data_IF_903472573241
#
_entry.id   IF_903472573241
#
_cell.length_a   1.000
_cell.length_b   1.000
_cell.length_c   1.000
_cell.angle_alpha   90.00
_cell.angle_beta   90.00
_cell.angle_gamma   90.00
#
_symmetry.space_group_name_H-M   'P 1'
#
loop_
_entity.id
_entity.type
_entity.pdbx_description
1 polymer ?
#
# COMPACT_ATOMS: atom_id res chain seq x y z
N UNK A 1 44.58 8.46 30.81
CA UNK A 1 45.79 7.51 30.68
C UNK A 1 44.70 6.45 31.29
N UNK A 2 45.03 5.39 30.41
CA UNK A 2 45.52 4.26 29.73
C UNK A 2 44.76 3.65 28.47
N UNK A 3 45.64 3.79 26.98
CA UNK A 3 44.94 3.30 26.00
C UNK A 3 44.67 1.39 25.71
N UNK A 4 43.69 1.13 25.58
CA UNK A 4 43.74 0.14 25.48
C UNK A 4 43.54 0.03 23.79
N UNK A 5 44.61 -0.79 23.39
CA UNK A 5 44.63 -0.89 22.05
C UNK A 5 44.45 -2.58 22.17
N UNK A 6 43.38 -3.28 20.82
CA UNK A 6 43.02 -4.31 20.61
C UNK A 6 43.27 -4.83 19.05
N UNK A 7 44.17 -6.14 19.19
CA UNK A 7 44.86 -5.99 17.51
C UNK A 7 43.65 -7.27 16.97
N UNK A 8 43.87 -6.82 15.54
CA UNK A 8 43.00 -7.35 14.64
C UNK A 8 44.35 -8.82 14.24
N UNK A 9 43.44 -9.51 14.72
CA UNK A 9 44.70 -10.64 13.82
C UNK A 9 43.85 -11.27 12.01
N UNK A 10 44.64 -11.04 11.14
CA UNK A 10 43.76 -11.20 9.83
C UNK A 10 43.87 -13.38 9.66
N UNK A 11 43.47 -13.94 9.61
CA UNK A 11 43.79 -15.19 9.15
C UNK A 11 43.30 -15.56 7.67
N UNK A 12 44.35 -15.52 6.64
CA UNK A 12 44.14 -15.76 5.43
C UNK A 12 44.10 -17.44 5.19
N UNK A 13 43.01 -18.08 5.05
CA UNK A 13 42.94 -19.81 4.25
C UNK A 13 43.46 -19.46 2.70
N UNK A 14 44.05 -20.33 2.85
CA UNK A 14 44.89 -21.11 1.27
C UNK A 14 44.49 -22.01 1.07
N UNK A 15 43.76 -22.02 -0.06
CA UNK A 15 43.25 -23.41 -0.73
C UNK A 15 44.14 -24.15 -2.25
N UNK A 16 44.18 -25.69 -1.48
CA UNK A 16 45.53 -25.83 -2.45
C UNK A 16 44.33 -26.29 -3.66
N UNK A 17 45.84 -26.20 -4.64
CA UNK A 17 45.56 -26.82 -6.01
C UNK A 17 46.01 -27.85 -6.01
N UNK A 18 45.51 -28.72 -7.22
CA UNK A 18 45.48 -30.32 -7.12
C UNK A 18 45.88 -30.31 -8.60
N UNK A 19 46.78 -30.34 -9.25
CA UNK A 19 47.36 -30.85 -10.73
C UNK A 19 47.25 -32.24 -10.73
N UNK A 20 46.68 -32.16 -11.87
CA UNK A 20 46.94 -33.70 -12.48
C UNK A 20 47.52 -33.99 -13.79
N UNK A 21 48.63 -34.78 -13.75
CA UNK A 21 49.45 -34.83 -15.25
C UNK A 21 48.64 -35.88 -15.81
N UNK A 22 48.91 -36.31 -17.48
CA UNK A 22 48.42 -36.97 -17.95
C UNK A 22 48.95 -37.90 -18.64
N UNK A 23 48.38 -38.88 -19.58
CA UNK A 23 48.17 -39.88 -20.20
C UNK A 23 47.70 -39.93 -21.71
N UNK A 24 48.98 -40.27 -22.31
CA UNK A 24 48.89 -40.07 -23.75
C UNK A 24 48.42 -41.82 -24.52
N UNK A 25 47.66 -41.86 -25.51
CA UNK A 25 47.97 -42.71 -26.60
C UNK A 25 47.04 -42.44 -27.84
N UNK A 26 47.20 -42.94 -28.74
CA UNK A 26 46.64 -42.14 -30.14
C UNK A 26 45.78 -43.40 -31.10
N UNK A 27 44.86 -43.09 -31.51
CA UNK A 27 44.10 -43.82 -32.49
C UNK A 27 43.36 -42.72 -33.83
N UNK A 28 43.96 -43.51 -35.03
CA UNK A 28 43.27 -42.90 -36.77
C UNK A 28 42.24 -41.70 -36.75
N UNK A 29 43.11 -40.94 -37.77
CA UNK A 29 41.86 -40.29 -38.34
C UNK A 29 40.88 -41.07 -39.76
N UNK A 30 40.32 -40.21 -39.48
CA UNK A 30 38.73 -40.00 -40.26
C UNK A 30 38.86 -38.41 -40.86
N UNK A 31 38.79 -38.22 -41.22
CA UNK A 31 38.86 -36.68 -42.51
C UNK A 31 37.42 -36.76 -42.81
N UNK A 32 37.21 -35.52 -41.98
CA UNK A 32 35.69 -34.97 -41.88
C UNK A 32 36.00 -33.64 -42.54
N UNK A 33 35.44 -33.10 -43.48
CA UNK A 33 35.43 -31.78 -44.14
C UNK A 33 34.55 -31.04 -43.47
N UNK A 34 34.78 -30.44 -42.52
CA UNK A 34 34.34 -29.07 -42.09
C UNK A 34 34.01 -28.22 -43.09
N UNK A 35 32.66 -27.57 -43.10
CA UNK A 35 32.17 -26.72 -43.67
C UNK A 35 32.39 -25.44 -42.63
N UNK A 36 32.59 -23.95 -43.06
CA UNK A 36 32.65 -22.97 -42.10
C UNK A 36 31.35 -22.91 -41.87
N UNK A 37 31.13 -22.19 -40.15
CA UNK A 37 30.14 -22.01 -39.44
C UNK A 37 29.26 -20.58 -40.65
N UNK A 38 27.81 -21.00 -40.49
CA UNK A 38 27.04 -19.43 -41.31
C UNK A 38 27.65 -18.38 -40.51
N UNK A 39 28.30 -17.42 -41.07
CA UNK A 39 28.10 -16.19 -41.15
C UNK A 39 26.57 -15.24 -40.38
N UNK A 40 26.59 -15.24 -38.83
CA UNK A 40 25.17 -14.44 -38.41
C UNK A 40 25.87 -13.28 -39.09
N UNK A 41 25.42 -12.57 -39.08
CA UNK A 41 25.16 -10.53 -39.49
C UNK A 41 24.58 -10.47 -38.58
N UNK A 42 25.07 -9.46 -37.64
CA UNK A 42 24.54 -8.73 -36.47
C UNK A 42 23.23 -8.04 -36.46
N UNK A 43 22.28 -8.55 -36.43
CA UNK A 43 21.04 -7.76 -36.41
C UNK A 43 20.79 -6.37 -36.24
N UNK A 44 20.24 -5.09 -37.36
CA UNK A 44 20.55 -4.08 -37.02
C UNK A 44 20.06 -3.97 -35.60
N UNK A 45 20.95 -3.42 -34.45
CA UNK A 45 20.65 -2.34 -33.59
C UNK A 45 19.82 -1.49 -34.22
N UNK A 46 18.28 -1.13 -34.16
CA UNK A 46 17.49 0.69 -34.51
C UNK A 46 18.21 0.97 -33.62
N UNK A 47 18.48 2.65 -33.84
CA UNK A 47 19.02 3.67 -33.17
C UNK A 47 17.73 3.69 -31.77
N UNK A 48 17.68 3.29 -30.89
CA UNK A 48 16.99 4.13 -29.94
C UNK A 48 16.71 5.67 -29.67
N UNK A 49 15.53 6.22 -30.48
CA UNK A 49 15.25 7.59 -30.67
C UNK A 49 15.23 8.05 -28.82
N UNK A 50 16.16 8.87 -28.29
CA UNK A 50 15.91 9.34 -27.45
C UNK A 50 14.29 9.78 -26.80
N UNK A 51 13.98 8.97 -26.17
CA UNK A 51 12.82 9.56 -25.30
C UNK A 51 12.69 10.92 -24.78
N UNK A 52 12.25 12.21 -25.34
CA UNK A 52 12.21 13.44 -24.83
C UNK A 52 10.94 13.20 -23.60
N UNK A 53 11.56 13.48 -22.29
CA UNK A 53 10.81 13.17 -21.29
C UNK A 53 10.25 14.93 -21.41
N UNK A 54 8.33 14.94 -21.39
CA UNK A 54 8.20 15.72 -21.58
C UNK A 54 8.11 16.64 -20.23
N UNK A 55 7.73 17.75 -19.78
CA UNK A 55 7.82 18.38 -18.67
C UNK A 55 5.95 17.96 -17.79
N UNK A 56 6.22 17.26 -16.67
CA UNK A 56 4.56 17.04 -15.72
C UNK A 56 3.91 18.68 -15.38
N UNK A 57 2.87 18.50 -16.08
CA UNK A 57 2.27 20.38 -15.55
C UNK A 57 2.17 19.80 -13.73
N UNK A 58 1.94 18.40 -13.44
CA UNK A 58 1.54 18.24 -12.42
C UNK A 58 3.03 18.71 -10.99
N UNK A 59 3.90 18.73 -11.91
CA UNK A 59 5.30 18.87 -10.88
C UNK A 59 5.87 20.28 -11.17
N UNK A 60 5.55 21.10 -12.55
CA UNK A 60 5.83 22.34 -12.92
C UNK A 60 5.35 23.27 -11.70
N UNK A 61 6.45 24.10 -11.29
CA UNK A 61 6.11 25.14 -10.50
C UNK A 61 5.28 26.27 -11.57
N UNK A 62 4.47 26.72 -10.97
CA UNK A 62 3.71 28.34 -11.21
C UNK A 62 3.40 28.82 -10.09
N UNK A 63 3.11 30.31 -10.28
CA UNK A 63 2.87 31.55 -9.42
C UNK A 63 1.11 31.21 -8.72
N UNK A 64 0.52 30.78 -9.31
CA UNK A 64 -1.10 30.63 -8.60
C UNK A 64 -1.04 29.17 -7.74
N UNK A 65 0.29 28.36 -7.64
CA UNK A 65 0.21 27.36 -6.52
C UNK A 65 0.18 27.95 -5.17
N UNK A 66 0.20 28.90 -4.86
CA UNK A 66 -0.21 29.50 -3.39
C UNK A 66 -1.78 30.19 -3.28
N UNK A 67 -2.73 29.88 -4.42
CA UNK A 67 -3.71 30.47 -4.27
C UNK A 67 -5.04 29.20 -4.78
N UNK A 68 -5.65 28.85 -4.40
CA UNK A 68 -6.89 28.22 -4.34
C UNK A 68 -8.15 28.08 -5.65
N UNK A 69 -8.29 29.65 -5.25
CA UNK A 69 -9.19 29.89 -6.36
C UNK A 69 -8.41 30.75 -7.78
N UNK A 70 -9.31 30.42 -9.06
CA UNK A 70 -10.38 29.29 -9.45
C UNK A 70 -9.49 28.18 -9.38
N UNK A 71 -10.56 27.25 -8.74
CA UNK A 71 -10.29 25.59 -8.94
C UNK A 71 -10.42 25.47 -10.36
N UNK A 72 -9.06 24.49 -10.53
CA UNK A 72 -8.66 24.56 -12.17
C UNK A 72 -8.60 22.86 -12.19
N UNK A 73 -8.96 22.09 -11.46
CA UNK A 73 -8.65 20.80 -11.42
C UNK A 73 -9.91 20.27 -10.29
N UNK A 74 -11.26 20.33 -11.08
CA UNK A 74 -12.82 19.98 -10.54
C UNK A 74 -12.11 18.35 -10.07
N UNK A 75 -11.98 17.65 -10.65
CA UNK A 75 -12.23 15.96 -10.12
C UNK A 75 -11.42 16.42 -9.26
N UNK A 76 -10.12 16.48 -8.96
CA UNK A 76 -9.12 16.34 -7.61
C UNK A 76 -9.72 17.56 -6.70
N UNK A 77 -9.90 18.64 -6.62
CA UNK A 77 -10.87 19.32 -5.78
C UNK A 77 -12.15 18.53 -5.07
N UNK A 78 -12.71 17.65 -6.02
CA UNK A 78 -14.12 17.00 -5.99
C UNK A 78 -13.57 15.56 -4.90
N UNK A 79 -12.71 14.71 -4.96
CA UNK A 79 -11.82 13.95 -4.22
C UNK A 79 -11.65 14.65 -2.49
N UNK A 80 -11.30 15.44 -2.86
CA UNK A 80 -10.54 16.21 -1.13
C UNK A 80 -12.29 16.79 -0.37
N UNK A 81 -12.91 17.27 -1.32
CA UNK A 81 -14.37 17.99 -0.79
C UNK A 81 -14.52 16.15 -0.01
N UNK A 82 -15.05 15.19 -0.88
CA UNK A 82 -15.34 14.06 -0.48
C UNK A 82 -14.36 13.61 0.76
N UNK A 83 -13.35 13.53 1.01
CA UNK A 83 -12.83 13.27 1.73
C UNK A 83 -12.89 13.89 3.02
N UNK A 84 -13.09 14.88 3.20
CA UNK A 84 -13.66 16.45 4.05
C UNK A 84 -14.66 16.04 4.66
N UNK A 85 -15.95 15.10 3.38
CA UNK A 85 -17.25 15.05 4.04
C UNK A 85 -17.05 13.45 5.00
N UNK A 86 -16.17 13.23 5.19
CA UNK A 86 -16.49 11.78 5.69
C UNK A 86 -14.75 11.59 6.94
N UNK A 87 -14.78 12.68 7.07
CA UNK A 87 -13.99 12.94 8.66
C UNK A 87 -14.23 12.81 9.85
N UNK A 88 -13.68 11.63 10.64
CA UNK A 88 -13.74 11.55 12.06
C UNK A 88 -12.90 11.40 12.69
N UNK A 89 -13.01 11.41 14.22
CA UNK A 89 -11.73 11.35 14.94
C UNK A 89 -11.84 9.96 15.63
N UNK A 90 -10.57 9.46 16.65
CA UNK A 90 -10.75 8.02 17.15
C UNK A 90 -11.77 8.31 18.51
N UNK A 91 -12.36 9.31 19.29
CA UNK A 91 -12.92 9.28 20.09
C UNK A 91 -14.59 9.17 19.76
N UNK A 92 -14.62 9.02 18.68
CA UNK A 92 -15.75 8.26 17.85
C UNK A 92 -16.49 6.56 17.71
N UNK A 93 -14.66 5.85 18.41
CA UNK A 93 -14.93 4.54 18.29
C UNK A 93 -15.36 4.24 20.46
N UNK A 94 -16.39 3.87 20.12
CA UNK A 94 -16.69 2.95 21.29
C UNK A 94 -15.72 1.28 21.42
N UNK A 95 -14.59 1.72 22.01
CA UNK A 95 -13.62 0.45 22.59
C UNK A 95 -14.77 -0.79 23.75
N UNK A 96 -15.45 0.08 24.25
CA UNK A 96 -15.58 -0.76 25.87
C UNK A 96 -15.90 -1.92 25.58
N UNK A 97 -16.76 -2.32 24.70
CA UNK A 97 -17.47 -3.62 24.51
C UNK A 97 -16.44 -4.43 23.66
N UNK A 98 -15.51 -4.16 23.41
CA UNK A 98 -14.65 -5.29 22.58
C UNK A 98 -13.54 -6.05 23.90
N UNK A 99 -13.43 -5.16 25.05
CA UNK A 99 -12.38 -6.39 26.23
C UNK A 99 -13.46 -7.34 26.36
N UNK A 100 -14.42 -7.64 26.39
CA UNK A 100 -15.34 -8.66 26.64
C UNK A 100 -15.45 -9.80 25.83
N UNK A 101 -15.17 -9.31 24.42
CA UNK A 101 -14.64 -10.43 23.27
C UNK A 101 -13.51 -10.79 23.45
N UNK A 102 -11.88 -9.91 23.51
CA UNK A 102 -10.90 -9.77 23.41
C UNK A 102 -10.78 -11.15 24.69
N UNK A 103 -11.13 -11.32 25.49
CA UNK A 103 -11.09 -12.62 26.91
C UNK A 103 -11.60 -13.56 26.47
N UNK A 104 -12.21 -13.64 25.40
CA UNK A 104 -12.67 -14.88 24.82
C UNK A 104 -12.18 -15.10 23.69
N UNK A 105 -11.00 -14.55 23.60
CA UNK A 105 -10.59 -14.77 22.08
C UNK A 105 -9.48 -15.82 22.50
N UNK A 106 -9.35 -17.00 21.08
CA UNK A 106 -7.75 -17.63 21.28
C UNK A 106 -6.79 -16.89 21.51
N UNK A 107 -5.78 -17.65 21.94
CA UNK A 107 -4.47 -17.05 22.46
C UNK A 107 -4.14 -16.88 20.29
N UNK A 108 -3.94 -17.81 19.30
CA UNK A 108 -3.84 -17.51 18.09
C UNK A 108 -4.69 -16.22 17.77
N UNK A 109 -5.97 -16.05 17.63
CA UNK A 109 -6.45 -14.98 17.46
C UNK A 109 -6.09 -13.55 17.69
N UNK A 110 -5.84 -13.87 19.32
CA UNK A 110 -5.33 -12.61 20.10
C UNK A 110 -3.57 -12.25 19.38
N UNK A 111 -3.03 -13.09 19.05
CA UNK A 111 -1.67 -13.03 18.14
C UNK A 111 -1.84 -12.41 16.84
N UNK A 112 -2.46 -12.73 16.45
CA UNK A 112 -2.94 -12.41 14.81
C UNK A 112 -3.36 -10.69 14.83
N UNK A 113 -4.23 -10.73 15.41
CA UNK A 113 -4.90 -9.09 15.72
C UNK A 113 -3.90 -8.05 16.33
N UNK A 114 -2.95 -8.55 17.60
CA UNK A 114 -1.70 -7.58 18.04
C UNK A 114 -0.79 -7.52 16.67
N UNK A 115 -0.46 -8.14 15.76
CA UNK A 115 0.45 -8.39 14.86
C UNK A 115 -0.22 -7.24 13.54
N UNK A 116 -1.27 -7.24 13.35
CA UNK A 116 -1.98 -6.66 12.67
C UNK A 116 -2.04 -5.11 12.93
N UNK A 117 -2.50 -5.33 14.60
CA UNK A 117 -2.34 -3.59 14.78
C UNK A 117 -1.03 -3.30 14.66
N UNK A 118 0.38 -3.68 15.01
CA UNK A 118 1.38 -3.28 15.10
C UNK A 118 1.52 -3.12 13.67
N UNK A 119 1.38 -4.06 12.63
CA UNK A 119 1.67 -3.26 11.12
C UNK A 119 1.13 -2.08 10.51
N UNK A 120 -0.04 -2.04 10.83
CA UNK A 120 -1.24 -0.89 11.15
C UNK A 120 -0.28 0.40 11.45
N UNK A 121 -0.24 0.27 12.70
CA UNK A 121 0.54 1.55 13.43
C UNK A 121 2.12 2.16 13.10
N UNK A 122 2.83 1.09 12.33
CA UNK A 122 3.97 1.29 12.08
C UNK A 122 3.93 1.73 10.50
N UNK A 123 2.49 1.19 9.50
CA UNK A 123 3.01 1.61 8.26
C UNK A 123 2.10 3.07 7.80
N UNK A 124 1.75 3.58 8.77
CA UNK A 124 0.42 4.70 8.84
C UNK A 124 2.23 5.83 8.87
N UNK A 125 3.13 6.00 9.99
CA UNK A 125 3.93 6.63 10.07
C UNK A 125 4.99 6.59 8.93
N UNK A 126 5.24 5.18 8.04
CA UNK A 126 6.10 5.60 6.81
C UNK A 126 5.23 6.32 5.83
N UNK A 127 3.72 5.89 6.03
CA UNK A 127 2.70 6.86 4.67
C UNK A 127 2.75 8.24 4.90
N UNK A 128 2.77 8.51 6.14
CA UNK A 128 2.86 10.42 6.65
C UNK A 128 4.19 11.06 6.62
N UNK A 129 5.38 10.23 6.08
CA UNK A 129 6.65 10.77 6.32
C UNK A 129 6.50 11.24 4.73
N UNK A 130 6.28 9.79 4.03
CA UNK A 130 6.65 9.95 2.30
C UNK A 130 5.40 10.91 1.87
N UNK A 131 4.36 11.06 2.30
CA UNK A 131 3.32 12.50 1.97
C UNK A 131 3.87 14.02 1.94
N UNK A 132 4.55 14.04 3.33
CA UNK A 132 5.40 15.12 3.83
C UNK A 132 6.45 15.43 3.19
N UNK A 133 7.18 14.49 2.98
CA UNK A 133 8.55 14.88 2.64
C UNK A 133 8.64 14.89 0.98
N UNK A 134 7.85 14.08 0.30
CA UNK A 134 8.09 13.98 -0.99
C UNK A 134 7.01 14.61 -1.78
N UNK A 135 5.55 13.61 -1.61
CA UNK A 135 4.49 14.16 -2.62
C UNK A 135 3.44 15.60 -2.58
N UNK A 136 3.22 15.77 -1.20
CA UNK A 136 3.26 17.35 -0.95
C UNK A 136 4.40 18.63 -1.29
N UNK A 137 5.33 17.75 -1.43
CA UNK A 137 5.96 19.29 -1.61
C UNK A 137 6.66 19.40 -2.98
N UNK A 138 6.68 18.12 -3.39
CA UNK A 138 6.81 17.84 -5.45
C UNK A 138 5.20 18.55 -6.05
N UNK A 139 4.12 18.27 -5.87
CA UNK A 139 2.93 18.43 -6.49
C UNK A 139 2.71 19.96 -6.67
N UNK A 140 2.60 20.68 -7.45
CA UNK A 140 2.53 21.88 -8.00
C UNK A 140 0.84 22.54 -7.95
N UNK A 141 0.09 21.83 -8.18
CA UNK A 141 -1.89 22.14 -8.42
C UNK A 141 -1.73 22.51 -6.66
N UNK A 142 -2.38 22.99 -6.36
CA UNK A 142 -2.98 23.92 -5.25
C UNK A 142 -4.07 22.69 -4.64
N UNK A 143 -5.16 22.56 -5.42
CA UNK A 143 -6.26 21.33 -5.27
C UNK A 143 -5.81 19.86 -4.59
N UNK A 144 -4.35 19.52 -5.63
CA UNK A 144 -3.56 18.08 -5.24
C UNK A 144 -3.05 18.49 -3.46
N UNK A 145 -2.67 19.78 -3.37
CA UNK A 145 -1.81 19.90 -1.82
C UNK A 145 -2.74 19.71 -0.97
N UNK A 146 -3.83 20.27 -1.22
CA UNK A 146 -5.16 20.43 -0.09
C UNK A 146 -5.64 18.71 0.10
N UNK A 147 -5.86 18.10 -1.02
CA UNK A 147 -5.90 16.42 -0.48
C UNK A 147 -5.00 15.95 0.42
N UNK A 148 -3.40 16.10 -0.35
CA UNK A 148 -2.65 15.44 0.58
C UNK A 148 -2.65 16.09 2.03
N UNK A 149 -2.78 17.48 2.16
CA UNK A 149 -2.83 17.84 3.81
C UNK A 149 -4.00 17.01 4.67
N UNK A 150 -5.39 16.89 4.12
CA UNK A 150 -6.44 16.22 4.27
C UNK A 150 -6.26 14.66 4.31
N UNK A 151 -5.12 14.01 3.89
CA UNK A 151 -4.94 12.55 3.61
C UNK A 151 -3.67 12.48 5.17
N UNK A 152 -2.76 13.35 4.84
CA UNK A 152 -1.87 13.11 5.89
C UNK A 152 -2.22 13.49 7.79
N UNK A 153 -3.38 14.38 7.46
CA UNK A 153 -4.37 14.37 8.73
C UNK A 153 -4.84 13.50 9.20
N UNK A 154 -5.70 12.51 8.15
CA UNK A 154 -6.02 11.09 8.08
C UNK A 154 -5.30 10.00 8.64
N UNK A 155 -4.20 10.18 7.98
CA UNK A 155 -2.84 9.19 8.46
C UNK A 155 -3.27 9.04 10.29
N UNK A 156 -2.69 10.69 10.33
CA UNK A 156 -2.31 11.11 11.83
C UNK A 156 -3.81 10.38 12.58
N UNK A 157 -5.02 10.62 12.38
CA UNK A 157 -6.08 10.15 12.86
C UNK A 157 -6.57 8.54 13.08
N UNK A 158 -5.57 7.81 11.74
CA UNK A 158 -5.78 6.23 11.80
C UNK A 158 -4.50 5.72 12.82
N UNK A 159 -3.14 6.08 12.53
CA UNK A 159 -2.24 6.10 13.79
C UNK A 159 -2.45 6.10 15.24
N UNK A 160 -3.18 7.35 15.52
CA UNK A 160 -3.68 7.50 17.32
C UNK A 160 -4.69 6.30 17.42
N UNK A 161 -5.64 5.94 16.55
CA UNK A 161 -7.15 4.97 16.48
C UNK A 161 -6.06 3.03 16.32
N UNK A 162 -4.75 2.99 15.80
CA UNK A 162 -4.16 1.76 16.33
C UNK A 162 -3.50 1.98 17.55
N UNK A 163 -3.24 3.42 17.79
CA UNK A 163 -1.92 3.32 18.96
C UNK A 163 -3.47 2.79 20.74
N UNK A 164 -4.66 3.55 20.18
CA UNK A 164 -5.40 3.42 21.60
C UNK A 164 -5.96 1.79 21.46
N UNK A 165 -5.96 1.07 20.09
CA UNK A 165 -6.44 -0.51 20.04
C UNK A 165 -5.51 -0.94 20.96
N UNK A 166 -3.89 -0.72 20.26
CA UNK A 166 -2.88 -1.62 21.53
C UNK A 166 -3.25 -1.52 22.38
N UNK A 167 -3.15 -0.20 23.35
CA UNK A 167 -3.48 0.32 24.66
C UNK A 167 -4.62 -0.38 25.43
N UNK A 168 -5.74 -0.20 24.43
CA UNK A 168 -6.82 -1.15 25.12
C UNK A 168 -6.78 -2.49 25.40
N UNK A 169 -6.22 -3.22 24.41
CA UNK A 169 -5.87 -4.50 24.23
C UNK A 169 -4.73 -4.98 25.25
N UNK A 170 -3.79 -4.39 24.83
CA UNK A 170 -2.72 -4.86 25.43
C UNK A 170 -1.83 -4.47 26.92
N UNK A 171 -2.00 -5.12 27.78
CA UNK A 171 -1.67 -4.38 29.18
C UNK A 171 -0.90 -4.79 29.87
N UNK A 172 0.53 -5.72 29.20
CA UNK A 172 1.87 -6.02 29.09
C UNK A 172 2.76 -4.82 29.00
N UNK A 173 3.39 -3.80 29.68
CA UNK A 173 3.89 -2.80 28.95
C UNK A 173 5.11 -3.21 27.76
N UNK A 174 5.56 -4.14 28.24
CA UNK A 174 7.24 -4.77 27.27
C UNK A 174 6.43 -5.43 25.58
N UNK A 175 5.27 -5.88 26.00
CA UNK A 175 4.84 -6.94 25.04
C UNK A 175 4.06 -5.43 24.04
N UNK A 176 3.18 -4.36 24.64
CA UNK A 176 3.00 -2.82 24.09
C UNK A 176 3.95 -2.77 23.31
N UNK A 177 5.33 -2.11 24.08
CA UNK A 177 6.00 -1.41 23.51
C UNK A 177 6.70 -2.05 22.19
N UNK A 178 6.46 -3.90 22.45
CA UNK A 178 7.31 -4.56 20.90
C UNK A 178 6.03 -4.55 19.67
N UNK A 179 5.26 -3.80 19.75
CA UNK A 179 4.17 -4.32 19.29
C UNK A 179 3.84 -2.31 18.43
N UNK A 180 4.27 -1.70 19.28
CA UNK A 180 3.98 -0.30 18.65
C UNK A 180 5.52 0.01 17.74
N UNK A 181 6.57 -0.91 18.19
CA UNK A 181 7.80 -0.77 17.46
C UNK A 181 8.02 -2.28 16.18
N UNK A 182 6.70 -2.28 16.01
CA UNK A 182 6.72 -3.96 14.89
C UNK A 182 7.31 -3.39 13.83
N UNK A 183 8.19 -2.36 13.25
CA UNK A 183 8.21 -2.33 11.95
C UNK A 183 9.98 -2.55 12.32
N UNK A 184 10.78 -2.61 13.31
CA UNK A 184 12.15 -2.86 13.54
C UNK A 184 11.95 -4.43 14.65
N UNK A 185 11.21 -4.73 15.20
CA UNK A 185 11.00 -5.91 16.22
C UNK A 185 10.33 -6.76 15.69
N UNK A 186 9.47 -6.90 14.36
CA UNK A 186 8.61 -7.97 13.70
C UNK A 186 8.93 -8.17 12.50
N UNK A 187 9.82 -9.14 12.03
CA UNK A 187 10.11 -9.14 10.52
C UNK A 187 9.70 -9.44 9.29
N UNK A 188 8.05 -9.30 9.38
CA UNK A 188 7.17 -10.00 8.50
C UNK A 188 6.54 -8.92 8.52
N UNK A 189 6.49 -7.66 9.42
CA UNK A 189 6.23 -6.33 9.52
C UNK A 189 7.29 -5.19 8.85
N UNK A 190 9.02 -5.57 9.41
CA UNK A 190 9.87 -4.77 8.65
C UNK A 190 9.56 -5.10 7.32
N UNK A 191 9.42 -6.29 6.38
CA UNK A 191 10.19 -6.42 5.11
C UNK A 191 8.96 -5.62 4.44
N UNK A 192 7.77 -5.19 5.26
CA UNK A 192 6.62 -4.93 3.94
C UNK A 192 7.22 -3.05 4.22
N UNK A 193 7.33 -2.78 5.49
CA UNK A 193 7.70 -1.07 5.87
C UNK A 193 9.37 -1.44 5.12
N UNK A 194 10.27 -2.14 5.22
CA UNK A 194 11.55 -1.68 4.05
C UNK A 194 11.02 -1.51 2.47
N UNK A 195 9.87 -2.22 1.94
CA UNK A 195 9.75 -1.78 0.70
C UNK A 195 9.33 -0.84 0.77
N UNK A 196 8.22 -0.30 1.18
CA UNK A 196 7.70 1.24 0.83
C UNK A 196 8.61 2.17 1.11
N UNK A 197 9.60 2.01 2.48
CA UNK A 197 10.48 3.01 2.41
C UNK A 197 11.60 3.59 1.62
N UNK A 198 12.30 2.11 0.60
CA UNK A 198 12.67 1.91 -0.82
C UNK A 198 12.28 3.22 -1.52
N UNK A 199 10.52 3.39 -1.63
CA UNK A 199 10.33 4.32 -2.45
C UNK A 199 10.64 5.59 -1.88
N UNK A 200 10.72 6.26 -0.75
CA UNK A 200 10.36 6.94 -0.54
C UNK A 200 12.02 7.41 -0.56
N UNK A 201 12.89 6.87 -0.40
CA UNK A 201 14.31 6.99 -0.17
C UNK A 201 14.96 7.48 -1.88
N UNK A 202 14.09 6.54 -2.26
CA UNK A 202 14.61 6.19 -3.97
C UNK A 202 15.21 7.44 -4.98
N UNK A 203 15.28 8.44 -5.13
CA UNK A 203 16.22 9.53 -5.39
C UNK A 203 16.39 9.43 -7.01
N UNK A 204 16.85 8.06 -7.58
CA UNK A 204 16.30 7.68 -9.33
C UNK A 204 15.08 7.59 -9.56
N UNK A 205 13.69 7.11 -8.68
CA UNK A 205 12.85 7.14 -8.99
C UNK A 205 11.61 8.14 -9.60
N UNK A 206 11.32 8.17 -10.38
CA UNK A 206 10.73 9.60 -11.00
C UNK A 206 9.31 9.06 -10.58
N UNK A 207 8.64 10.58 -10.66
CA UNK A 207 7.39 10.53 -9.43
C UNK A 207 6.24 9.52 -10.32
N UNK A 208 6.50 9.04 -11.19
CA UNK A 208 5.09 8.28 -11.42
C UNK A 208 5.65 7.28 -11.22
N UNK A 209 6.83 6.24 -11.03
CA UNK A 209 7.18 4.92 -10.51
C UNK A 209 6.69 5.25 -8.71
N UNK A 210 7.65 6.21 -8.06
CA UNK A 210 6.94 6.44 -7.08
C UNK A 210 5.48 6.42 -6.34
N UNK A 211 4.90 7.23 -7.66
CA UNK A 211 3.32 7.39 -7.15
C UNK A 211 2.40 5.49 -7.04
N UNK A 212 2.91 4.97 -8.43
CA UNK A 212 2.39 3.55 -8.55
C UNK A 212 2.96 2.73 -7.32
N UNK A 213 3.91 3.14 -6.78
CA UNK A 213 4.39 2.24 -5.59
C UNK A 213 3.91 2.56 -4.32
N UNK A 214 3.60 4.19 -4.05
CA UNK A 214 2.56 4.14 -3.11
C UNK A 214 1.17 3.83 -3.32
N UNK A 215 0.70 3.62 -4.43
CA UNK A 215 -0.74 3.01 -4.56
C UNK A 215 -1.15 1.68 -4.62
N UNK A 216 0.16 0.96 -4.31
CA UNK A 216 0.43 -0.16 -3.96
C UNK A 216 0.99 -0.57 -2.30
N UNK A 217 0.73 0.48 -1.90
CA UNK A 217 1.34 0.25 -0.63
C UNK A 217 -0.21 0.70 0.31
N UNK A 218 -0.98 1.32 -0.42
CA UNK A 218 -2.11 2.11 0.02
C UNK A 218 -3.55 0.72 -0.12
N UNK A 219 -3.51 0.72 -1.62
CA UNK A 219 -4.28 -0.35 -2.41
C UNK A 219 -4.00 -2.15 -1.61
N UNK A 220 -2.65 -2.09 -1.97
CA UNK A 220 -2.97 -4.09 -1.46
C UNK A 220 -1.88 -4.27 -0.25
N UNK A 221 -1.17 -2.98 0.53
CA UNK A 221 -0.35 -4.16 1.82
C UNK A 221 -1.53 -3.51 2.85
N UNK A 222 -2.55 -3.16 2.45
CA UNK A 222 -3.62 -3.09 3.99
C UNK A 222 -4.77 -4.32 3.88
N UNK A 223 -5.34 -4.73 2.41
CA UNK A 223 -5.87 -5.76 1.87
C UNK A 223 -6.04 -6.40 2.46
N UNK A 224 -5.09 -7.30 2.60
CA UNK A 224 -5.19 -8.49 3.68
C UNK A 224 -5.48 -8.27 4.67
N UNK A 225 -4.89 -7.07 5.46
CA UNK A 225 -5.47 -7.07 7.39
C UNK A 225 -6.79 -6.69 6.84
N UNK A 226 -7.09 -5.48 6.43
CA UNK A 226 -8.26 -5.43 6.79
C UNK A 226 -9.66 -6.67 6.09
N UNK A 227 -9.45 -7.27 5.13
CA UNK A 227 -9.97 -8.20 4.84
C UNK A 227 -10.22 -9.24 6.34
N UNK A 228 -8.92 -9.44 6.62
CA UNK A 228 -9.26 -10.26 8.13
C UNK A 228 -9.97 -9.73 9.23
N UNK A 229 -9.93 -8.57 9.56
CA UNK A 229 -10.89 -7.16 10.35
C UNK A 229 -11.93 -7.58 10.06
N UNK A 230 -12.39 -7.50 8.59
CA UNK A 230 -13.76 -7.75 8.11
C UNK A 230 -14.38 -9.12 8.25
N UNK A 231 -13.44 -10.25 8.24
CA UNK A 231 -13.71 -11.33 9.17
C UNK A 231 -14.55 -11.55 10.07
N UNK A 232 -13.66 -11.04 11.12
CA UNK A 232 -14.14 -10.91 12.66
C UNK A 232 -15.64 -10.46 12.72
N UNK A 233 -15.98 -8.94 11.80
CA UNK A 233 -17.28 -8.56 11.88
C UNK A 233 -18.04 -9.55 11.38
N UNK A 234 -17.69 -10.28 10.40
CA UNK A 234 -18.73 -11.51 10.53
C UNK A 234 -19.20 -12.43 11.04
N UNK A 235 -18.38 -12.28 11.92
CA UNK A 235 -18.55 -13.43 13.29
C UNK A 235 -19.36 -12.79 14.32
N UNK A 236 -19.53 -11.28 14.05
CA UNK A 236 -20.06 -10.67 15.33
C UNK A 236 -19.12 -9.99 16.66
N UNK A 237 -17.75 -9.96 16.54
CA UNK A 237 -17.19 -10.02 17.69
C UNK A 237 -16.34 -8.72 17.43
N UNK A 238 -15.53 -8.30 18.51
CA UNK A 238 -14.82 -6.92 18.69
C UNK A 238 -15.80 -5.70 17.30
N UNK A 239 -16.44 -5.46 18.21
CA UNK A 239 -17.62 -4.58 17.52
C UNK A 239 -16.51 -3.04 17.56
N UNK A 240 -15.53 -2.52 18.26
CA UNK A 240 -14.85 -1.46 18.25
C UNK A 240 -13.85 -1.37 17.40
N UNK A 241 -13.00 -2.42 17.59
CA UNK A 241 -12.09 -2.85 16.38
C UNK A 241 -12.65 -3.10 14.54
N UNK A 242 -13.54 -3.25 14.65
CA UNK A 242 -14.50 -3.74 13.32
C UNK A 242 -15.14 -2.13 12.85
N UNK A 243 -15.52 -1.26 13.68
CA UNK A 243 -16.27 -0.17 13.21
C UNK A 243 -14.83 0.89 12.72
N UNK A 244 -13.74 0.93 13.70
CA UNK A 244 -12.35 1.49 12.88
C UNK A 244 -12.27 1.02 11.64
N UNK A 245 -12.06 0.05 11.56
CA UNK A 245 -11.72 -0.75 10.33
C UNK A 245 -12.90 -0.40 9.18
N UNK A 246 -13.71 -0.19 9.56
CA UNK A 246 -14.62 0.31 8.07
C UNK A 246 -14.65 1.97 7.82
N UNK A 247 -13.80 2.66 8.66
CA UNK A 247 -13.74 3.95 8.58
C UNK A 247 -11.85 4.14 7.76
N UNK A 248 -11.31 3.38 8.26
CA UNK A 248 -10.00 3.50 7.91
C UNK A 248 -9.64 2.57 6.86
N UNK A 249 -10.65 1.52 6.33
CA UNK A 249 -10.41 0.66 5.05
C UNK A 249 -11.25 1.82 4.05
N UNK A 250 -12.06 2.45 4.31
CA UNK A 250 -12.86 4.14 3.43
C UNK A 250 -12.20 5.04 2.73
N UNK A 251 -10.96 5.51 4.00
CA UNK A 251 -10.29 6.08 3.96
C UNK A 251 -9.28 5.82 3.07
N UNK A 252 -8.37 4.81 3.12
CA UNK A 252 -7.99 4.10 2.67
C UNK A 252 -7.93 3.58 0.93
N UNK A 253 -9.39 3.93 0.84
CA UNK A 253 -10.09 3.18 -0.77
C UNK A 253 -9.86 4.69 -1.14
N UNK A 254 -10.05 5.92 -0.73
CA UNK A 254 -10.01 7.06 -0.96
C UNK A 254 -8.56 7.69 -1.48
N UNK A 255 -7.64 7.21 -0.21
CA UNK A 255 -6.08 7.22 -1.06
C UNK A 255 -5.92 6.94 -1.77
N UNK A 256 -6.17 5.65 -1.84
CA UNK A 256 -5.76 4.88 -3.20
C UNK A 256 -6.37 5.51 -4.64
N UNK A 257 -7.76 5.47 -4.46
CA UNK A 257 -8.26 6.75 -5.65
C UNK A 257 -7.81 7.91 -6.12
N UNK A 258 -7.42 8.12 -5.16
CA UNK A 258 -6.64 9.54 -5.58
C UNK A 258 -5.08 9.31 -5.78
N UNK A 259 -4.75 8.81 -5.72
CA UNK A 259 -2.72 7.77 -6.00
C UNK A 259 -3.73 7.93 -7.83
N UNK A 260 -4.49 7.26 -7.79
CA UNK A 260 -4.83 6.60 -9.40
C UNK A 260 -5.47 7.81 -10.22
N UNK A 261 -5.99 8.70 -10.22
CA UNK A 261 -6.59 10.04 -10.28
C UNK A 261 -5.35 10.48 -10.37
N UNK A 262 -4.71 10.98 -9.47
CA UNK A 262 -3.41 12.26 -10.02
C UNK A 262 -2.31 11.28 -11.26
N UNK A 263 -2.48 10.18 -11.12
CA UNK A 263 -1.34 9.15 -11.84
C UNK A 263 -2.15 9.23 -13.10
N UNK A 264 -3.47 9.34 -13.53
CA UNK A 264 -4.11 9.51 -15.00
C UNK A 264 -3.90 10.97 -15.32
N UNK A 265 -3.63 11.89 -14.67
CA UNK A 265 -3.16 12.83 -15.01
C UNK A 265 -1.62 13.42 -15.54
N UNK A 266 -0.57 12.27 -15.18
CA UNK A 266 0.44 12.09 -15.65
C UNK A 266 1.03 12.31 -16.75
N UNK A 267 1.66 13.18 -18.40
CA UNK A 267 2.24 12.86 -19.54
C UNK A 267 3.50 12.04 -19.49
N UNK A 268 4.26 11.46 -18.65
CA UNK A 268 5.29 10.96 -18.73
C UNK A 268 5.00 9.45 -17.77
N UNK A 269 4.03 8.25 -18.54
CA UNK A 269 3.33 7.65 -17.37
C UNK A 269 3.94 6.04 -17.65
N UNK A 270 4.25 5.30 -17.14
CA UNK A 270 4.81 4.07 -17.05
C UNK A 270 4.33 3.21 -18.09
N UNK A 271 5.57 2.35 -18.53
CA UNK A 271 5.33 0.95 -18.97
C UNK A 271 4.02 -0.11 -18.53
N UNK A 272 3.20 -0.63 -19.28
CA UNK A 272 2.39 -1.83 -18.74
C UNK A 272 3.65 -3.01 -17.99
N UNK A 273 5.09 -3.38 -18.57
CA UNK A 273 5.46 -3.64 -17.90
C UNK A 273 6.55 -3.92 -16.47
N UNK A 274 6.76 -2.00 -16.04
CA UNK A 274 6.71 -1.64 -15.04
C UNK A 274 6.14 -1.76 -14.00
N UNK A 275 4.96 -1.12 -14.84
CA UNK A 275 3.48 -1.22 -13.38
C UNK A 275 3.51 -2.46 -13.00
N UNK A 276 3.13 -3.71 -13.82
CA UNK A 276 3.01 -5.08 -13.36
C UNK A 276 4.52 -5.48 -12.61
N UNK A 277 5.37 -5.30 -12.89
CA UNK A 277 6.68 -5.12 -12.30
C UNK A 277 6.18 -5.09 -10.63
N UNK A 278 5.67 -3.53 -10.39
CA UNK A 278 5.44 -3.28 -9.07
C UNK A 278 4.75 -3.91 -8.21
N UNK A 279 3.36 -3.76 -8.72
CA UNK A 279 2.42 -4.56 -8.47
C UNK A 279 2.44 -6.16 -8.23
N UNK A 280 3.08 -7.10 -8.53
CA UNK A 280 3.63 -8.54 -8.85
C UNK A 280 4.49 -8.52 -7.53
N UNK A 281 5.40 -7.52 -7.09
CA UNK A 281 6.16 -7.24 -6.16
C UNK A 281 5.61 -7.31 -4.65
N UNK A 282 4.51 -6.10 -4.88
CA UNK A 282 3.76 -5.74 -3.12
C UNK A 282 3.00 -7.28 -3.36
N UNK A 283 2.12 -7.84 -4.35
CA UNK A 283 1.14 -8.87 -3.99
C UNK A 283 2.49 -10.21 -3.63
N UNK A 284 3.27 -10.67 -3.79
CA UNK A 284 3.81 -11.45 -3.27
C UNK A 284 4.31 -11.20 -2.04
N UNK A 285 4.73 -10.07 -1.76
CA UNK A 285 4.87 -9.41 -0.46
C UNK A 285 3.86 -9.76 0.51
N UNK A 286 2.35 -9.39 0.30
CA UNK A 286 1.20 -9.00 0.99
C UNK A 286 0.94 -10.60 0.89
N UNK A 287 0.98 -11.82 0.38
CA UNK A 287 0.49 -12.52 0.40
C UNK A 287 1.46 -13.85 1.20
N UNK A 288 2.83 -13.17 1.30
CA UNK A 288 3.82 -14.35 2.22
C UNK A 288 3.35 -13.61 3.72
N UNK A 289 2.88 -12.34 3.43
CA UNK A 289 2.50 -11.55 5.10
C UNK A 289 1.42 -12.34 5.85
N UNK A 290 0.36 -12.47 5.08
CA UNK A 290 -0.81 -12.68 5.86
C UNK A 290 -0.93 -13.96 5.53
N UNK A 291 -0.14 -14.94 4.82
CA UNK A 291 -0.57 -16.60 4.67
C UNK A 291 0.29 -17.24 5.14
N UNK A 292 1.61 -16.68 5.33
CA UNK A 292 2.86 -17.22 5.67
C UNK A 292 3.78 -16.60 6.76
N UNK A 293 4.00 -15.72 8.03
CA UNK A 293 4.71 -14.82 8.36
C UNK A 293 3.61 -14.78 9.73
N UNK A 294 2.54 -14.32 9.05
CA UNK A 294 0.83 -13.57 9.72
C UNK A 294 -0.21 -14.89 9.61
N UNK A 295 -0.16 -16.18 9.46
CA UNK A 295 -1.12 -16.76 8.63
C UNK A 295 -2.50 -16.42 9.48
N UNK A 296 -3.47 -16.29 8.48
CA UNK A 296 -4.89 -15.98 8.50
C UNK A 296 -5.70 -17.30 8.81
N UNK A 297 -5.04 -18.19 8.98
CA UNK A 297 -5.62 -19.92 9.24
C UNK A 297 -6.03 -19.19 11.07
N UNK A 298 -4.97 -18.47 11.78
CA UNK A 298 -4.94 -18.20 12.75
C UNK A 298 -6.30 -17.68 13.49
N UNK A 299 -7.02 -17.22 12.68
CA UNK A 299 -8.41 -16.62 12.99
C UNK A 299 -9.70 -17.38 12.11
N UNK A 300 -8.97 -18.80 11.52
CA UNK A 300 -10.33 -19.30 11.03
C UNK A 300 -10.48 -19.12 9.23
N UNK A 301 -9.71 -18.11 8.83
CA UNK A 301 -10.16 -17.76 7.36
C UNK A 301 -8.55 -18.74 6.53
N UNK A 302 -9.55 -18.97 5.06
CA UNK A 302 -8.44 -20.01 4.21
C UNK A 302 -7.47 -19.20 3.38
N UNK A 303 -6.10 -19.69 3.74
CA UNK A 303 -5.05 -19.04 2.88
C UNK A 303 -5.17 -18.87 1.32
N UNK A 304 -5.61 -19.70 0.97
CA UNK A 304 -5.79 -19.62 -1.02
C UNK A 304 -7.01 -18.90 -1.06
N UNK A 305 -8.11 -19.00 -0.15
CA UNK A 305 -8.91 -17.98 -0.79
C UNK A 305 -8.25 -16.20 -0.90
N UNK A 306 -7.23 -16.04 0.54
CA UNK A 306 -6.53 -14.80 0.79
C UNK A 306 -6.00 -14.49 -0.25
N UNK A 307 -5.09 -15.44 -0.72
CA UNK A 307 -4.21 -15.31 -2.39
C UNK A 307 -4.46 -14.52 -3.15
N UNK A 308 -6.18 -15.59 -3.54
CA UNK A 308 -6.79 -15.05 -4.66
C UNK A 308 -7.72 -13.49 -4.08
N UNK A 309 -7.99 -13.24 -2.85
CA UNK A 309 -8.22 -11.86 -2.91
C UNK A 309 -7.29 -10.76 -2.99
N UNK A 310 -6.03 -10.71 -2.70
CA UNK A 310 -4.72 -10.03 -2.78
C UNK A 310 -4.73 -10.08 -4.69
N UNK A 311 -4.85 -11.10 -5.12
CA UNK A 311 -4.79 -10.58 -6.27
C UNK A 311 -6.05 -10.44 -7.02
N UNK A 312 -7.20 -10.83 -6.61
CA UNK A 312 -8.18 -9.64 -7.15
C UNK A 312 -8.21 -7.99 -7.15
N UNK A 313 -7.51 -7.57 -5.75
CA UNK A 313 -7.39 -6.42 -5.37
C UNK A 313 -6.35 -5.67 -6.52
N UNK A 314 -5.28 -6.46 -6.19
CA UNK A 314 -4.43 -5.86 -7.30
C UNK A 314 -4.63 -5.81 -8.59
N UNK A 315 -5.55 -6.74 -9.53
CA UNK A 315 -6.26 -6.35 -10.63
C UNK A 315 -6.88 -5.43 -10.64
N UNK A 316 -7.71 -4.63 -9.61
CA UNK A 316 -8.56 -3.67 -9.42
C UNK A 316 -7.74 -2.43 -9.71
N UNK A 317 -6.40 -2.42 -8.52
CA UNK A 317 -5.65 -1.46 -8.93
C UNK A 317 -5.19 -1.01 -10.61
N UNK A 318 -4.75 -2.72 -10.94
CA UNK A 318 -3.96 -2.18 -12.28
C UNK A 318 -5.05 -1.45 -13.34
N UNK A 319 -6.33 -2.16 -13.42
CA UNK A 319 -7.49 -1.29 -14.32
C UNK A 319 -7.45 -0.01 -13.65
N UNK A 320 -7.15 0.44 -12.51
CA UNK A 320 -7.28 2.02 -12.26
C UNK A 320 -6.41 2.67 -12.34
N UNK A 321 -5.58 2.12 -12.53
CA UNK A 321 -4.39 2.73 -13.29
C UNK A 321 -4.04 2.55 -14.90
N UNK A 322 -5.30 2.29 -15.22
CA UNK A 322 -5.41 2.07 -16.87
C UNK A 322 -4.33 0.94 -17.33
N UNK A 323 -4.46 -0.21 -16.48
CA UNK A 323 -3.70 -1.21 -17.45
C UNK A 323 -4.54 -2.50 -17.39
N UNK A 324 -3.99 -3.37 -18.16
CA UNK A 324 -4.78 -4.52 -18.29
C UNK A 324 -4.67 -5.41 -16.79
N UNK A 325 -5.38 -5.96 -16.36
CA UNK A 325 -5.56 -7.02 -15.32
C UNK A 325 -4.40 -8.19 -15.28
N UNK A 326 -3.84 -8.33 -14.08
CA UNK A 326 -2.40 -9.29 -14.36
C UNK A 326 -2.80 -10.72 -13.96
N UNK A 327 -3.83 -11.14 -13.05
CA UNK A 327 -4.20 -12.31 -12.55
C UNK A 327 -5.69 -13.07 -13.00
N UNK A 328 -6.30 -12.11 -13.26
CA UNK A 328 -8.08 -12.25 -14.14
C UNK A 328 -8.42 -13.01 -12.54
N UNK A 329 -8.14 -12.78 -11.57
CA UNK A 329 -8.72 -13.15 -10.24
C UNK A 329 -10.26 -12.86 -10.40
N UNK A 330 -10.94 -13.47 -9.52
CA UNK A 330 -12.03 -13.16 -9.27
C UNK A 330 -12.19 -13.00 -7.67
N UNK A 331 -12.93 -11.71 -6.89
CA UNK A 331 -13.41 -12.18 -5.36
C UNK A 331 -13.94 -13.00 -4.95
N UNK A 332 -13.04 -14.30 -3.89
CA UNK A 332 -13.45 -15.22 -3.56
C UNK A 332 -14.55 -15.28 -2.11
N UNK A 333 -14.37 -13.59 -1.33
CA UNK A 333 -14.98 -13.35 0.04
C UNK A 333 -16.45 -12.74 -0.21
N UNK A 334 -17.92 -13.16 -0.47
CA UNK A 334 -18.81 -12.54 -0.84
C UNK A 334 -19.01 -11.11 0.35
N UNK A 335 -18.53 -11.63 1.55
CA UNK A 335 -18.94 -10.52 2.49
C UNK A 335 -17.86 -9.45 2.29
N UNK A 336 -17.15 -9.65 1.46
CA UNK A 336 -16.02 -8.02 0.94
C UNK A 336 -16.95 -7.50 -0.28
N UNK A 337 -17.36 -8.43 -1.49
CA UNK A 337 -18.58 -7.93 -2.02
C UNK A 337 -19.72 -6.90 -1.50
N UNK A 338 -20.50 -7.37 -0.35
CA UNK A 338 -21.01 -6.60 0.05
C UNK A 338 -21.13 -5.46 1.37
N UNK A 339 -19.74 -5.38 1.56
CA UNK A 339 -19.31 -4.17 2.22
C UNK A 339 -18.96 -3.10 1.36
N UNK A 340 -18.18 -3.57 0.28
CA UNK A 340 -18.16 -2.82 -1.03
C UNK A 340 -18.96 -1.80 -1.96
N UNK A 341 -20.25 -2.66 -1.54
CA UNK A 341 -21.81 -2.64 -2.19
C UNK A 341 -21.96 -1.11 -1.51
N UNK A 342 -21.93 -1.38 -0.27
CA UNK A 342 -22.40 -0.76 1.33
C UNK A 342 -21.80 0.86 0.97
N UNK A 343 -20.53 0.54 0.55
CA UNK A 343 -19.91 2.13 0.80
C UNK A 343 -19.96 2.54 -0.29
N UNK A 344 -20.86 1.74 -1.86
CA UNK A 344 -20.88 2.79 -2.94
C UNK A 344 -22.41 3.34 -2.55
N UNK A 345 -22.79 2.67 -2.03
CA UNK A 345 -24.17 3.21 -2.04
C UNK A 345 -24.72 4.07 -1.08
N UNK A 346 -23.50 4.16 0.33
CA UNK A 346 -23.51 5.06 1.42
C UNK A 346 -22.57 6.43 0.88
N UNK A 347 -22.11 6.14 -0.24
CA UNK A 347 -21.32 7.28 -0.97
C UNK A 347 -22.21 8.68 -1.99
N UNK A 348 -23.14 7.40 -2.47
CA UNK A 348 -24.03 8.49 -3.02
C UNK A 348 -25.51 8.76 -3.12
N UNK A 349 -25.71 7.47 -2.32
CA UNK A 349 -28.16 7.86 -2.27
C UNK A 349 -27.74 7.66 -0.88
N UNK A 350 -27.44 7.08 0.31
CA UNK A 350 -27.60 7.36 1.87
C UNK A 350 -26.85 8.11 2.34
N UNK A 351 -26.79 9.53 3.12
CA UNK A 351 -26.35 9.60 4.26
C UNK A 351 -27.06 9.56 5.18
N UNK A 352 -25.99 7.57 5.21
CA UNK A 352 -25.81 7.11 6.73
C UNK A 352 -24.48 6.87 7.31
N UNK A 353 -23.66 8.09 6.80
CA UNK A 353 -22.82 8.63 7.92
C UNK A 353 -23.08 9.57 8.70
N UNK A 354 -23.72 9.49 9.94
CA UNK A 354 -23.32 10.30 10.90
C UNK A 354 -22.83 10.96 10.75
N UNK A 355 -21.57 11.18 10.09
CA UNK A 355 -20.25 12.11 9.91
C UNK A 355 -20.08 12.81 8.88
N UNK A 356 -21.52 12.50 8.16
CA UNK A 356 -21.31 13.56 6.60
C UNK A 356 -21.78 15.14 7.11
N UNK A 357 -20.77 15.67 7.52
CA UNK A 357 -21.02 17.55 8.13
C UNK A 357 -22.25 18.15 7.01
N UNK A 358 -23.29 18.66 7.16
CA UNK A 358 -24.21 19.11 6.15
C UNK A 358 -23.13 20.41 5.18
N UNK A 359 -24.16 19.85 4.05
CA UNK A 359 -23.53 21.06 2.87
C UNK A 359 -22.34 20.80 2.04
N UNK A 360 -21.59 19.30 2.80
CA UNK A 360 -20.11 19.37 1.91
C UNK A 360 -20.28 17.98 0.95
N UNK A 361 -20.01 18.87 -0.42
CA UNK A 361 -20.23 18.02 -1.70
C UNK A 361 -21.39 18.26 -2.14
N UNK A 362 -22.05 18.86 -1.92
CA UNK A 362 -23.59 19.74 -2.83
C UNK A 362 -23.69 20.86 -3.36
N UNK A 363 -24.06 20.43 -5.08
CA UNK A 363 -24.82 21.66 -5.38
C UNK A 363 -25.13 22.92 -4.79
N UNK A 364 -24.64 24.06 -5.45
CA UNK A 364 -25.68 25.08 -5.10
C UNK A 364 -27.33 25.01 -5.30
N UNK A 365 -27.71 24.00 -6.49
CA UNK A 365 -28.89 23.47 -6.38
C UNK A 365 -29.60 22.90 -5.32
N UNK A 366 -28.63 21.49 -4.52
CA UNK A 366 -28.81 20.75 -3.47
C UNK A 366 -29.20 21.61 -2.83
N UNK A 367 -29.02 22.84 -2.43
CA UNK A 367 -28.95 23.72 -1.13
C UNK A 367 -29.64 24.91 -0.97
N UNK A 368 -30.78 24.87 -1.54
CA UNK A 368 -32.15 25.68 -2.20
C UNK A 368 -32.93 24.75 -0.74
N UNK A 369 -33.49 25.46 0.30
CA UNK A 369 -34.28 25.32 1.16
C UNK A 369 -36.16 25.20 0.54
N UNK A 370 -36.33 24.25 0.44
CA UNK A 370 -37.61 24.31 -0.11
C UNK A 370 -38.69 24.12 1.71
N UNK A 371 -39.86 25.06 1.36
CA UNK A 371 -40.43 25.08 2.57
C UNK A 371 -41.78 24.26 2.30
N UNK A 372 -41.76 23.64 1.74
CA UNK A 372 -42.85 23.05 0.87
C UNK A 372 -42.87 21.30 1.41
N UNK A 373 -41.60 20.98 2.01
CA UNK A 373 -41.74 20.07 2.52
C UNK A 373 -42.55 19.58 3.17
N UNK A 374 -43.54 18.57 2.93
CA UNK A 374 -44.69 17.75 3.77
C UNK A 374 -43.74 16.44 4.45
N UNK A 375 -44.04 16.49 5.71
CA UNK A 375 -43.61 15.42 6.57
C UNK A 375 -44.07 14.46 6.61
#
# INVERSE_FOLDING_TARGET
>A
MSAIETNINTAVIAVPVIMKSPHNKPSRKSSVTEQPPPITLPEPTMPTVPTVKLIEPLLDPNEDRFVIFPIRHHDIWSKYKQHMAVFWTPEEIDLSKDMKDWERLTDNERHFIKHILGFFAGCDGIVMENLATRFTSEVQWPEAKYFYACQNLLEAVHSETYSLLIDTYIKDPQEKSDILRAITTIPCVEKKAKWALEWIDNKEADFATRLVGFAAVEGIFFSGAFCAIFWLKQRGIMPGLTLSNEFIARDEGLHTDFACLLYSKLVNRLTKQKVHKILREAVRIEKHFITKALPCELIGMNAELMKQYIEFVADRLSLQLDYPKIYSAKNPFDFMERISLENKDNFFEKRVSTYAKAAVGKSKEDMVFSTDATF
#
